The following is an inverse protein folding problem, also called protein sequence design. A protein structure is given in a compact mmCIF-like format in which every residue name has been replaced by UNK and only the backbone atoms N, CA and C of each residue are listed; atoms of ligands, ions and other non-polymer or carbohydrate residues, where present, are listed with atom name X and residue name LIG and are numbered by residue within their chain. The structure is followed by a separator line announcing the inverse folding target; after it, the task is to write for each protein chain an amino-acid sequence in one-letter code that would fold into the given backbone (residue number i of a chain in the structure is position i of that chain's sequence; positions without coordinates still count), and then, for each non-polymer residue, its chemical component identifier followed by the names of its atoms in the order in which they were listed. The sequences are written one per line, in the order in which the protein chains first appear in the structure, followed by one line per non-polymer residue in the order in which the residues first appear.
data_IF_009663748904
#
_entry.id   IF_009663748904
#
_cell.length_a   1.000
_cell.length_b   1.000
_cell.length_c   1.000
_cell.angle_alpha   90.00
_cell.angle_beta   90.00
_cell.angle_gamma   90.00
#
_symmetry.space_group_name_H-M   'P 1'
#
loop_
_entity.id
_entity.type
_entity.pdbx_description
1 polymer ?
#
# COMPACT_ATOMS: atom_id res chain seq x y z
N UNK A 1 -20.35 30.31 11.15
CA UNK A 1 -19.07 29.40 12.02
C UNK A 1 -18.43 28.62 11.05
N UNK A 2 -17.23 29.11 10.71
CA UNK A 2 -16.12 28.39 9.83
C UNK A 2 -16.03 27.03 9.88
N UNK A 3 -16.86 26.35 9.25
CA UNK A 3 -16.39 24.91 9.13
C UNK A 3 -15.01 24.57 8.31
N UNK A 4 -14.09 25.77 7.63
CA UNK A 4 -13.32 25.10 6.81
C UNK A 4 -12.34 25.21 7.74
N UNK A 5 -11.31 25.87 8.95
CA UNK A 5 -10.58 25.79 9.60
C UNK A 5 -10.34 24.61 9.83
N UNK A 6 -11.06 23.71 10.72
CA UNK A 6 -10.47 22.64 11.06
C UNK A 6 -9.66 21.74 10.21
N UNK A 7 -10.18 21.89 8.78
CA UNK A 7 -9.37 20.53 8.07
C UNK A 7 -8.65 21.40 7.35
N UNK A 8 -8.53 22.40 7.15
CA UNK A 8 -6.95 22.58 6.62
C UNK A 8 -5.57 22.74 7.11
N UNK A 9 -5.44 22.35 8.82
CA UNK A 9 -5.13 22.07 9.55
C UNK A 9 -4.38 20.56 9.02
N UNK A 10 -4.94 19.27 8.80
CA UNK A 10 -4.50 18.26 8.33
C UNK A 10 -4.18 18.16 6.55
N UNK A 11 -4.68 18.88 6.27
CA UNK A 11 -4.86 19.08 4.48
C UNK A 11 -2.83 19.99 4.49
N UNK A 12 -2.78 20.70 5.13
CA UNK A 12 -1.54 21.17 5.38
C UNK A 12 -0.24 19.83 5.94
N UNK A 13 -1.34 19.48 6.63
CA UNK A 13 -0.24 18.66 7.73
C UNK A 13 0.25 17.13 6.49
N UNK A 14 -0.91 16.64 5.37
CA UNK A 14 -0.31 15.92 4.50
C UNK A 14 0.53 16.34 3.57
N UNK A 15 -0.39 17.43 3.00
CA UNK A 15 1.10 18.42 1.91
C UNK A 15 2.56 18.20 2.73
N UNK A 16 2.89 18.69 3.87
CA UNK A 16 4.17 18.98 4.51
C UNK A 16 4.72 17.49 4.90
N UNK A 17 3.63 16.36 4.93
CA UNK A 17 4.79 15.21 4.86
C UNK A 17 5.27 14.67 3.66
N UNK A 18 4.06 14.75 2.53
CA UNK A 18 4.53 14.57 0.96
C UNK A 18 6.28 15.22 0.83
N UNK A 19 6.13 16.65 0.81
CA UNK A 19 6.90 17.50 0.73
C UNK A 19 8.36 17.67 1.20
N UNK A 20 8.27 16.55 2.71
CA UNK A 20 9.58 16.32 3.34
C UNK A 20 9.86 14.78 3.08
N UNK A 21 9.02 13.68 1.73
CA UNK A 21 9.65 12.38 1.22
C UNK A 21 8.89 11.56 2.34
N UNK A 22 8.03 12.23 3.30
CA UNK A 22 7.36 11.09 4.13
C UNK A 22 6.83 9.95 3.57
N UNK A 23 7.18 8.72 3.78
CA UNK A 23 6.04 7.75 3.31
C UNK A 23 4.66 7.67 3.64
N UNK A 24 3.52 8.95 3.33
CA UNK A 24 2.57 8.70 3.60
C UNK A 24 2.18 8.29 2.39
N UNK A 25 0.77 7.52 2.75
CA UNK A 25 -0.22 7.35 1.54
C UNK A 25 -0.70 7.90 0.90
N UNK A 26 -0.52 8.30 -0.58
CA UNK A 26 -0.59 9.09 -1.58
C UNK A 26 -2.61 9.08 -1.90
N UNK A 27 -2.64 9.94 -2.63
CA UNK A 27 -3.73 10.39 -2.74
C UNK A 27 -4.34 9.15 -3.95
N UNK A 28 -5.21 8.36 -3.84
CA UNK A 28 -5.83 7.50 -4.77
C UNK A 28 -4.92 5.99 -4.53
N UNK A 29 -4.85 5.61 -3.62
CA UNK A 29 -3.97 4.61 -2.84
C UNK A 29 -4.57 4.38 -1.44
N UNK A 30 -4.45 2.77 -1.11
CA UNK A 30 -4.48 2.29 0.18
C UNK A 30 -3.45 1.59 0.69
N UNK A 31 -3.51 1.53 2.46
CA UNK A 31 -2.46 0.40 2.80
C UNK A 31 -3.16 -0.91 2.67
N UNK A 32 -2.11 -1.88 2.39
CA UNK A 32 -2.38 -3.38 2.33
C UNK A 32 -0.88 -3.64 3.11
N UNK A 33 -1.28 -4.92 3.79
CA UNK A 33 0.34 -5.45 4.62
C UNK A 33 0.44 -6.50 3.14
N UNK A 34 1.63 -6.46 3.09
CA UNK A 34 2.14 -7.92 2.37
C UNK A 34 2.64 -9.00 2.94
N UNK A 35 1.59 -10.14 2.14
CA UNK A 35 1.77 -11.26 2.83
C UNK A 35 2.88 -12.39 1.92
N UNK A 36 2.91 -12.23 0.58
CA UNK A 36 3.62 -12.79 -0.27
C UNK A 36 4.33 -11.62 -1.38
N UNK A 37 6.05 -12.14 -1.96
CA UNK A 37 6.03 -11.10 -2.73
C UNK A 37 6.44 -11.77 -4.08
N UNK A 38 6.03 -11.21 -4.68
CA UNK A 38 6.19 -12.61 -6.62
C UNK A 38 7.16 -11.01 -7.06
N UNK A 39 8.50 -12.06 -7.67
CA UNK A 39 9.48 -11.23 -8.40
C UNK A 39 9.08 -12.29 -10.34
N UNK A 40 8.83 -10.80 -10.72
CA UNK A 40 9.03 -11.27 -12.50
C UNK A 40 9.84 -10.36 -13.33
N UNK A 41 10.09 -10.91 -14.37
CA UNK A 41 10.61 -10.14 -14.75
C UNK A 41 10.45 -9.22 -16.20
N UNK A 42 11.06 -8.80 -16.84
CA UNK A 42 10.22 -7.56 -18.14
C UNK A 42 9.70 -8.18 -19.17
N UNK A 43 9.60 -9.60 -19.00
CA UNK A 43 8.63 -9.94 -20.33
C UNK A 43 7.55 -10.85 -19.73
N UNK A 44 7.16 -10.60 -18.25
CA UNK A 44 6.22 -11.04 -17.33
C UNK A 44 6.10 -12.55 -16.95
N UNK A 45 7.51 -13.03 -17.05
CA UNK A 45 7.57 -14.65 -16.60
C UNK A 45 8.06 -14.78 -15.15
N UNK A 46 7.22 -15.29 -14.70
CA UNK A 46 7.51 -15.81 -13.03
C UNK A 46 9.07 -16.48 -12.63
N UNK A 47 9.79 -14.97 -11.59
CA UNK A 47 11.29 -15.81 -11.10
C UNK A 47 11.11 -16.66 -10.00
N UNK A 48 10.53 -15.94 -8.83
CA UNK A 48 10.73 -16.40 -7.79
C UNK A 48 9.40 -15.84 -6.83
N UNK A 49 9.03 -16.33 -5.81
CA UNK A 49 7.81 -15.90 -4.77
C UNK A 49 8.64 -15.93 -3.41
N UNK A 50 8.27 -15.33 -2.28
CA UNK A 50 8.92 -15.21 -0.88
C UNK A 50 8.15 -14.55 0.36
N UNK A 51 7.60 -15.17 1.30
CA UNK A 51 6.83 -14.49 2.54
C UNK A 51 8.36 -13.44 2.80
N UNK A 52 7.74 -12.45 3.39
CA UNK A 52 8.29 -11.11 3.69
C UNK A 52 9.12 -12.02 4.61
N UNK A 53 10.34 -11.46 5.14
CA UNK A 53 11.69 -11.79 6.43
C UNK A 53 10.59 -11.15 7.88
N UNK A 54 10.16 -9.89 7.18
CA UNK A 54 10.20 -9.28 8.10
C UNK A 54 8.33 -8.87 8.02
N UNK A 55 7.44 -9.11 8.33
CA UNK A 55 6.32 -9.37 8.67
C UNK A 55 5.45 -8.22 8.63
N UNK A 56 4.51 -8.02 8.41
CA UNK A 56 3.25 -6.86 8.93
C UNK A 56 3.73 -5.18 7.95
N UNK A 57 4.15 -5.51 7.55
CA UNK A 57 4.70 -3.63 6.67
C UNK A 57 3.50 -3.48 5.64
N UNK A 58 3.40 -2.19 5.80
CA UNK A 58 2.03 -1.43 5.23
C UNK A 58 2.76 -0.82 3.92
N UNK A 59 2.25 -1.43 2.91
CA UNK A 59 2.50 -0.35 1.62
C UNK A 59 1.09 -0.20 0.97
N UNK A 60 1.54 0.92 0.30
CA UNK A 60 0.35 1.89 -0.14
C UNK A 60 0.00 1.42 -1.55
N UNK A 61 -0.91 0.87 -1.75
CA UNK A 61 -1.41 0.20 -2.73
C UNK A 61 -2.30 1.15 -3.96
N UNK A 62 -2.17 1.51 -5.55
CA UNK A 62 -3.19 2.01 -5.89
C UNK A 62 -4.82 1.68 -5.79
N UNK A 63 -5.37 2.40 -5.85
CA UNK A 63 -6.96 2.45 -5.66
C UNK A 63 -7.79 3.52 -6.18
N UNK A 64 -9.17 2.97 -6.58
CA UNK A 64 -10.18 3.21 -6.46
C UNK A 64 -10.63 3.76 -5.16
N UNK A 65 -12.04 4.84 -5.07
CA UNK A 65 -12.53 5.15 -4.15
C UNK A 65 -13.68 3.93 -3.44
N UNK A 66 -14.21 3.27 -4.52
CA UNK A 66 -14.55 1.89 -4.60
C UNK A 66 -14.03 0.65 -3.56
N UNK A 67 -12.47 0.77 -4.41
CA UNK A 67 -12.04 -0.29 -3.81
C UNK A 67 -11.20 0.27 -2.56
N UNK A 68 -10.40 1.31 -1.97
CA UNK A 68 -10.10 1.86 -1.04
C UNK A 68 -11.33 1.91 0.05
N UNK A 69 -12.17 1.75 -0.29
CA UNK A 69 -13.78 1.56 1.10
C UNK A 69 -13.96 0.28 1.26
N UNK A 70 -13.62 -0.75 0.38
CA UNK A 70 -14.44 -2.44 0.25
C UNK A 70 -14.23 -3.11 1.06
N UNK A 71 -15.14 -3.58 1.79
CA UNK A 71 -15.15 -4.80 2.88
C UNK A 71 -15.62 -6.06 2.35
N UNK A 72 -16.00 -5.76 0.52
CA UNK A 72 -15.99 -7.07 0.02
C UNK A 72 -16.55 -6.93 -1.16
N UNK A 73 -16.84 -7.77 -2.22
CA UNK A 73 -17.22 -6.91 -3.98
C UNK A 73 -16.04 -7.40 -4.69
N UNK A 74 -16.26 -6.87 -5.94
CA UNK A 74 -15.63 -6.79 -7.12
C UNK A 74 -14.72 -5.88 -7.51
N UNK A 75 -14.36 -5.40 -6.61
CA UNK A 75 -13.84 -3.99 -6.52
C UNK A 75 -12.05 -4.10 -6.24
N UNK A 76 -11.46 -4.74 -7.17
CA UNK A 76 -10.02 -4.93 -6.92
C UNK A 76 -9.33 -3.41 -6.53
N UNK A 77 -8.16 -3.60 -5.84
CA UNK A 77 -6.88 -2.64 -5.54
C UNK A 77 -5.96 -2.75 -7.12
N UNK A 78 -4.99 -1.61 -7.90
CA UNK A 78 -4.33 -1.73 -8.75
C UNK A 78 -3.09 -2.56 -8.53
N UNK A 79 -2.63 -3.33 -9.13
CA UNK A 79 -1.38 -3.76 -8.77
C UNK A 79 -1.04 -4.65 -7.88
N UNK A 80 -1.64 -4.53 -6.89
CA UNK A 80 -0.85 -5.58 -5.69
C UNK A 80 -2.32 -5.30 -5.20
N UNK A 81 -2.76 -6.83 -4.90
CA UNK A 81 -3.79 -7.46 -3.65
C UNK A 81 -4.50 -8.66 -3.51
N UNK A 82 -5.34 -8.50 -2.74
CA UNK A 82 -5.24 -10.58 -2.18
C UNK A 82 -5.84 -11.07 -3.45
N UNK A 83 -5.35 -12.56 -3.10
CA UNK A 83 -4.95 -13.38 -3.82
C UNK A 83 -6.31 -14.05 -4.57
N UNK A 84 -7.67 -13.67 -4.05
CA UNK A 84 -8.98 -13.69 -4.65
C UNK A 84 -9.17 -13.06 -5.88
N UNK A 85 -8.12 -12.15 -6.57
CA UNK A 85 -8.22 -11.41 -7.08
C UNK A 85 -7.37 -10.97 -8.19
N UNK A 86 -5.84 -11.12 -7.55
CA UNK A 86 -4.54 -11.21 -8.50
C UNK A 86 -5.02 -12.92 -9.00
N UNK A 87 -5.82 -13.95 -8.73
CA UNK A 87 -5.45 -14.98 -9.53
C UNK A 87 -6.99 -15.73 -9.69
N UNK A 88 -7.52 -16.89 -10.33
CA UNK A 88 -8.57 -17.34 -10.59
C UNK A 88 -8.70 -18.43 -9.57
N UNK A 89 -8.62 -17.66 -8.47
CA UNK A 89 -9.04 -18.24 -7.12
C UNK A 89 -10.25 -17.74 -6.30
N UNK A 90 -10.93 -19.01 -5.62
CA UNK A 90 -12.25 -18.77 -4.71
C UNK A 90 -13.24 -18.82 -5.73
N UNK A 91 -14.29 -18.19 -4.83
CA UNK A 91 -15.49 -18.17 -4.98
C UNK A 91 -16.38 -17.47 -6.30
N UNK A 92 -15.45 -16.33 -6.50
CA UNK A 92 -15.76 -15.26 -7.31
C UNK A 92 -14.38 -15.35 -8.23
N UNK A 93 -15.26 -15.65 -10.10
CA UNK A 93 -14.25 -15.66 -11.17
C UNK A 93 -14.22 -14.12 -11.62
N UNK A 94 -15.39 -13.29 -10.77
CA UNK A 94 -15.80 -12.23 -11.18
C UNK A 94 -14.40 -11.04 -10.44
N UNK A 95 -14.45 -11.35 -9.44
CA UNK A 95 -13.02 -10.78 -8.71
C UNK A 95 -11.61 -10.84 -9.73
N UNK A 96 -11.25 -11.73 -10.21
CA UNK A 96 -10.13 -12.13 -11.29
C UNK A 96 -10.42 -10.84 -12.27
N UNK A 97 -11.56 -11.46 -13.24
CA UNK A 97 -12.13 -10.68 -14.34
C UNK A 97 -11.89 -8.98 -14.11
N UNK A 98 -12.68 -8.76 -12.88
CA UNK A 98 -12.60 -7.68 -12.65
C UNK A 98 -11.22 -6.64 -12.69
N UNK A 99 -10.27 -7.34 -11.96
CA UNK A 99 -9.18 -7.10 -11.76
C UNK A 99 -8.09 -7.35 -13.28
N UNK A 100 -8.30 -7.83 -13.86
CA UNK A 100 -7.92 -7.67 -15.10
C UNK A 100 -8.34 -6.70 -16.11
N UNK A 101 -9.80 -6.74 -16.19
CA UNK A 101 -10.53 -5.62 -16.72
C UNK A 101 -9.94 -4.44 -16.22
N UNK A 102 -9.52 -3.82 -15.52
CA UNK A 102 -9.12 -2.70 -14.55
C UNK A 102 -7.74 -2.92 -15.27
N UNK A 103 -6.92 -3.40 -14.73
CA UNK A 103 -5.44 -3.61 -15.32
C UNK A 103 -5.30 -2.87 -16.68
N UNK A 104 -6.08 -3.82 -17.41
CA UNK A 104 -6.15 -3.60 -18.61
C UNK A 104 -6.64 -2.22 -19.28
N UNK A 105 -7.55 -1.79 -18.44
CA UNK A 105 -8.15 -0.50 -19.08
C UNK A 105 -6.82 0.85 -18.50
N UNK A 106 -6.41 0.62 -17.53
CA UNK A 106 -5.41 1.68 -16.75
C UNK A 106 -4.55 1.42 -17.93
N UNK A 107 -3.36 0.23 -18.71
CA UNK A 107 -2.52 0.18 -19.17
C UNK A 107 -2.63 0.36 -20.27
N UNK A 108 -4.15 0.54 -21.19
CA UNK A 108 -4.14 1.09 -22.48
C UNK A 108 -4.13 2.35 -22.74
N UNK A 109 -4.60 3.33 -21.28
CA UNK A 109 -4.60 4.30 -21.22
C UNK A 109 -3.34 5.24 -20.67
N UNK A 110 -2.22 4.20 -19.99
CA UNK A 110 -0.81 4.67 -19.55
C UNK A 110 0.15 3.70 -20.35
N UNK A 111 0.25 3.40 -21.43
CA UNK A 111 1.33 2.49 -22.23
C UNK A 111 3.03 2.93 -21.68
N UNK A 112 2.77 3.55 -21.46
CA UNK A 112 4.67 4.04 -20.40
C UNK A 112 5.07 3.36 -19.13
N UNK A 113 3.87 2.94 -18.72
CA UNK A 113 3.93 2.73 -17.50
C UNK A 113 4.05 0.48 -17.45
N UNK A 114 5.53 0.53 -17.68
CA UNK A 114 6.42 -0.88 -17.84
C UNK A 114 5.87 -1.43 -16.69
N UNK A 115 5.54 -1.14 -15.14
CA UNK A 115 5.27 -2.00 -14.01
C UNK A 115 4.22 -2.86 -14.57
N UNK A 116 2.93 -1.63 -14.35
CA UNK A 116 1.81 -2.06 -14.87
C UNK A 116 1.71 -2.69 -15.75
N UNK A 117 1.89 -3.07 -17.29
CA UNK A 117 2.08 -3.50 -18.05
C UNK A 117 2.54 -5.12 -17.86
N UNK A 118 3.40 -5.17 -17.36
CA UNK A 118 4.54 -6.55 -17.01
C UNK A 118 3.53 -7.18 -16.07
N UNK A 119 3.06 -6.49 -14.74
CA UNK A 119 1.97 -7.53 -14.02
C UNK A 119 0.81 -7.71 -15.01
N UNK A 120 0.18 -7.01 -15.63
CA UNK A 120 -1.25 -7.36 -16.52
C UNK A 120 -0.72 -8.73 -16.96
N UNK A 121 0.33 -8.53 -17.84
CA UNK A 121 0.75 -10.00 -19.05
C UNK A 121 0.86 -10.92 -18.29
N UNK A 122 1.33 -10.84 -16.83
CA UNK A 122 1.90 -12.22 -16.10
C UNK A 122 0.63 -12.44 -15.49
N UNK A 123 -0.26 -11.76 -14.63
CA UNK A 123 -1.78 -12.10 -14.45
C UNK A 123 -2.40 -12.31 -14.96
N UNK A 124 -2.56 -12.27 -16.28
CA UNK A 124 -3.71 -12.81 -17.19
C UNK A 124 -3.48 -14.10 -17.68
N UNK A 125 -1.95 -15.05 -17.30
CA UNK A 125 -1.67 -16.05 -17.92
C UNK A 125 -2.76 -17.42 -17.08
N UNK A 126 -3.07 -16.68 -15.95
CA UNK A 126 -3.67 -17.66 -14.40
C UNK A 126 -3.28 -18.41 -13.76
N UNK A 127 -1.49 -18.48 -13.98
CA UNK A 127 -0.36 -19.00 -13.93
C UNK A 127 -0.17 -19.12 -11.67
N UNK A 128 -0.35 -17.98 -11.29
CA UNK A 128 -0.30 -17.34 -10.63
C UNK A 128 -0.19 -18.64 -9.03
N UNK A 129 -1.44 -19.47 -9.02
CA UNK A 129 -1.30 -20.31 -8.19
C UNK A 129 -0.68 -21.13 -8.13
N UNK A 130 -0.44 -21.81 -9.26
CA UNK A 130 0.75 -22.70 -9.40
C UNK A 130 2.12 -22.48 -9.28
N UNK A 131 2.34 -20.99 -9.67
CA UNK A 131 3.64 -20.70 -9.02
C UNK A 131 3.87 -20.97 -7.15
N UNK A 132 2.46 -20.24 -7.41
CA UNK A 132 2.55 -19.97 -5.96
C UNK A 132 2.38 -21.59 -4.85
N UNK A 133 2.16 -22.36 -5.30
CA UNK A 133 1.79 -23.79 -4.56
C UNK A 133 2.64 -24.07 -3.54
N UNK A 134 4.05 -24.08 -3.74
CA UNK A 134 4.69 -24.15 -2.54
C UNK A 134 4.72 -23.48 -1.08
N UNK A 135 4.75 -22.19 -1.44
CA UNK A 135 4.49 -21.48 -0.06
C UNK A 135 2.93 -21.40 0.34
N UNK A 136 2.24 -21.61 -0.33
CA UNK A 136 0.49 -21.88 0.16
C UNK A 136 0.61 -23.21 0.86
N UNK A 137 1.40 -24.44 0.55
CA UNK A 137 1.38 -25.50 1.09
C UNK A 137 2.34 -25.71 2.58
N UNK A 138 3.51 -24.88 2.49
CA UNK A 138 4.37 -25.00 3.15
C UNK A 138 4.45 -24.09 4.29
N UNK A 139 3.73 -22.43 3.94
CA UNK A 139 3.59 -21.34 5.01
C UNK A 139 1.98 -21.69 5.45
N UNK A 140 1.81 -21.63 6.80
CA UNK A 140 0.79 -21.33 7.74
C UNK A 140 0.43 -20.07 7.61
N UNK A 141 -0.42 -19.42 7.37
CA UNK A 141 -1.38 -18.01 7.08
C UNK A 141 -2.23 -17.92 8.20
N UNK A 142 -2.13 -17.08 9.28
CA UNK A 142 -3.32 -16.61 10.23
C UNK A 142 -4.51 -15.84 9.22
N UNK A 143 -4.97 -15.90 8.20
CA UNK A 143 -5.96 -15.39 7.59
C UNK A 143 -5.93 -16.44 6.41
N UNK A 144 -7.52 -15.89 5.96
CA UNK A 144 -7.82 -17.45 4.88
C UNK A 144 -6.79 -16.86 3.54
N UNK A 145 -6.68 -17.84 3.10
CA UNK A 145 -5.63 -18.29 1.32
C UNK A 145 -6.00 -16.91 0.02
N UNK A 146 -7.64 -16.76 0.19
CA UNK A 146 -8.14 -15.84 -0.63
C UNK A 146 -7.64 -14.25 -0.24
N UNK A 147 -7.61 -13.68 1.12
CA UNK A 147 -7.26 -12.80 1.50
C UNK A 147 -5.51 -12.42 1.99
N UNK A 148 -4.92 -13.39 1.27
CA UNK A 148 -3.56 -12.98 1.20
C UNK A 148 -3.45 -11.99 0.25
N UNK A 149 -2.76 -10.74 0.46
CA UNK A 149 -1.98 -9.76 -0.33
C UNK A 149 -1.20 -10.31 -0.95
N UNK A 150 -1.14 -10.61 -2.40
CA UNK A 150 -0.03 -10.60 -3.57
C UNK A 150 0.92 -9.63 -3.54
N UNK A 151 2.14 -9.43 -3.65
CA UNK A 151 2.72 -7.69 -3.88
C UNK A 151 4.06 -8.36 -4.92
N UNK A 152 3.44 -7.47 -6.10
CA UNK A 152 4.28 -8.18 -7.30
C UNK A 152 5.86 -6.98 -7.46
N UNK A 153 6.56 -7.97 -7.85
CA UNK A 153 8.10 -6.71 -8.03
C UNK A 153 8.39 -7.01 -9.27
N UNK A 154 8.91 -6.09 -10.31
CA UNK A 154 9.21 -6.66 -11.35
C UNK A 154 10.80 -6.21 -11.36
N UNK A 155 11.70 -7.16 -11.94
CA UNK A 155 13.64 -7.38 -11.71
C UNK A 155 13.57 -6.12 -12.78
N UNK A 156 14.53 -5.18 -11.93
CA UNK A 156 15.38 -4.41 -12.46
C UNK A 156 13.91 -2.91 -13.14
N UNK A 157 12.57 -2.76 -12.59
CA UNK A 157 12.16 -1.74 -12.52
C UNK A 157 11.29 -1.42 -11.00
N UNK A 158 11.92 0.02 -11.07
CA UNK A 158 11.66 0.07 -9.26
C UNK A 158 9.94 0.83 -9.71
N UNK A 159 9.14 0.21 -8.32
CA UNK A 159 7.85 0.45 -8.51
C UNK A 159 7.90 2.02 -7.87
N UNK A 160 8.40 2.77 -7.48
CA UNK A 160 9.21 4.17 -7.40
C UNK A 160 8.27 5.06 -8.76
N UNK A 161 6.98 5.68 -8.59
CA UNK A 161 6.77 6.56 -10.07
C UNK A 161 5.22 5.89 -10.58
N UNK A 162 4.86 4.97 -10.02
CA UNK A 162 3.71 4.26 -10.86
C UNK A 162 2.54 4.95 -9.86
N UNK A 163 2.81 5.51 -8.51
CA UNK A 163 1.81 5.98 -8.01
C UNK A 163 1.54 7.13 -8.86
N UNK A 164 2.35 7.82 -8.86
CA UNK A 164 1.87 9.38 -9.10
C UNK A 164 1.15 9.13 -10.71
N UNK A 165 1.88 7.86 -11.87
CA UNK A 165 0.88 7.91 -13.31
C UNK A 165 -0.47 7.70 -12.93
N UNK A 166 -0.45 6.66 -11.72
CA UNK A 166 -2.20 5.93 -11.35
C UNK A 166 -3.22 7.25 -10.60
N UNK A 167 -2.57 8.17 -9.90
CA UNK A 167 -2.70 9.39 -9.17
C UNK A 167 -3.68 9.95 -10.23
N UNK A 168 -2.68 10.33 -10.98
CA UNK A 168 -3.32 11.91 -12.44
C UNK A 168 -4.42 11.14 -12.97
N UNK A 169 -4.00 9.74 -13.65
CA UNK A 169 -5.01 9.11 -14.41
C UNK A 169 -6.54 8.88 -13.60
N UNK A 170 -6.45 8.24 -12.20
CA UNK A 170 -7.67 8.33 -12.31
C UNK A 170 -8.23 9.43 -11.40
N UNK A 171 -7.48 10.61 -10.94
CA UNK A 171 -8.45 12.09 -10.92
C UNK A 171 -9.08 12.98 -12.00
N UNK A 172 -7.90 12.79 -13.09
CA UNK A 172 -8.81 12.82 -14.74
C UNK A 172 -10.17 11.84 -14.64
N UNK A 173 -10.32 10.42 -14.45
CA UNK A 173 -11.51 10.09 -14.54
C UNK A 173 -12.62 10.54 -13.70
N UNK A 174 -12.49 11.20 -12.40
CA UNK A 174 -13.69 11.44 -11.76
C UNK A 174 -14.22 12.71 -11.95
N UNK A 175 -15.54 12.60 -12.06
CA UNK A 175 -16.55 13.85 -12.27
C UNK A 175 -16.34 14.53 -11.54
N UNK A 176 -16.65 16.03 -11.23
CA UNK A 176 -16.86 17.11 -10.32
C UNK A 176 -18.18 17.37 -10.15
N UNK A 177 -18.59 16.01 -9.22
CA UNK A 177 -20.14 16.15 -9.26
C UNK A 177 -20.43 17.27 -7.87
N UNK A 178 -19.83 17.74 -7.22
CA UNK A 178 -20.11 19.37 -6.17
C UNK A 178 -19.40 19.81 -6.22
N UNK A 179 -19.66 20.53 -4.42
CA UNK A 179 -18.04 21.31 -3.93
C UNK A 179 -18.25 20.57 -2.79
N UNK A 180 -16.65 20.81 -2.49
CA UNK A 180 -16.27 20.01 -1.50
C UNK A 180 -15.95 21.29 -0.12
N UNK A 181 -16.89 20.49 0.73
CA UNK A 181 -17.02 21.18 2.15
C UNK A 181 -15.90 21.68 2.92
N UNK A 182 -15.02 20.91 3.07
CA UNK A 182 -13.88 21.05 3.52
C UNK A 182 -12.71 22.24 2.97
N UNK A 183 -12.77 22.57 1.32
CA UNK A 183 -12.09 23.47 0.75
C UNK A 183 -12.72 24.97 -0.04
N UNK A 184 -14.58 24.67 -0.45
CA UNK A 184 -14.92 25.05 -0.80
C UNK A 184 -14.38 25.16 -2.58
N UNK A 185 -14.35 24.79 -2.48
CA UNK A 185 -13.70 24.24 -4.26
C UNK A 185 -14.72 22.83 -5.42
N UNK A 186 -15.15 22.82 -6.90
CA UNK A 186 -15.36 22.20 -7.43
C UNK A 186 -14.48 20.65 -6.97
N UNK A 187 -15.03 19.80 -6.46
CA UNK A 187 -14.76 17.98 -6.79
C UNK A 187 -15.41 16.71 -7.03
N UNK A 188 -14.65 16.07 -7.02
CA UNK A 188 -15.33 14.67 -6.72
C UNK A 188 -15.79 14.33 -4.95
N UNK A 189 -17.46 14.21 -5.35
CA UNK A 189 -17.82 13.77 -3.84
C UNK A 189 -18.30 12.27 -3.89
N UNK A 190 -17.41 11.32 -3.71
CA UNK A 190 -17.24 9.97 -3.11
C UNK A 190 -18.81 9.95 -2.50
N UNK A 191 -19.63 8.61 -2.56
CA UNK A 191 -20.67 7.78 -2.06
C UNK A 191 -20.15 7.43 -0.89
N UNK A 192 -19.09 7.05 -0.32
CA UNK A 192 -18.71 6.93 0.69
C UNK A 192 -17.21 6.96 1.15
N UNK A 193 -16.64 6.77 2.07
CA UNK A 193 -14.90 7.01 2.58
C UNK A 193 -14.38 5.78 3.30
N UNK A 194 -13.40 5.80 3.18
CA UNK A 194 -12.25 4.69 3.47
C UNK A 194 -12.53 4.46 4.94
N UNK A 195 -12.07 3.83 5.45
CA UNK A 195 -12.20 3.61 7.13
C UNK A 195 -10.66 3.19 7.65
N UNK A 196 -10.53 2.56 9.08
CA UNK A 196 -9.09 2.13 9.65
C UNK A 196 -8.51 3.51 9.74
N UNK A 197 -9.31 4.72 10.39
CA UNK A 197 -8.16 5.70 10.68
C UNK A 197 -7.40 5.37 12.29
N UNK A 198 -7.67 4.69 12.86
CA UNK A 198 -6.76 4.42 14.29
C UNK A 198 -5.82 3.24 13.51
N UNK A 199 -6.32 2.84 13.38
CA UNK A 199 -5.46 1.10 12.81
C UNK A 199 -6.22 0.40 11.85
N UNK A 200 -4.88 -0.66 11.04
CA UNK A 200 -5.57 -1.63 10.17
C UNK A 200 -6.79 -2.08 10.05
N UNK A 201 -7.15 -2.98 11.12
CA UNK A 201 -8.46 -3.63 11.15
C UNK A 201 -9.23 -3.14 11.72
N UNK A 202 -9.23 -1.22 12.35
CA UNK A 202 -9.94 -0.68 12.35
C UNK A 202 -11.39 -0.22 11.53
N UNK A 203 -12.59 0.06 12.03
CA UNK A 203 -13.60 0.04 11.39
C UNK A 203 -14.45 1.68 11.35
N UNK A 204 -13.26 2.47 11.93
CA UNK A 204 -13.88 4.17 12.39
C UNK A 204 -13.80 4.22 11.05
N UNK A 205 -14.64 5.31 10.86
CA UNK A 205 -14.87 5.91 9.48
C UNK A 205 -14.89 8.08 9.87
N UNK A 206 -13.95 8.52 9.60
CA UNK A 206 -14.11 9.99 9.97
C UNK A 206 -15.16 10.94 8.93
N UNK A 207 -15.38 9.89 8.32
CA UNK A 207 -15.98 10.84 6.98
C UNK A 207 -17.55 10.23 6.67
N UNK A 208 -18.82 10.28 6.81
CA UNK A 208 -20.08 8.97 6.76
C UNK A 208 -20.36 9.99 5.17
N UNK A 209 -21.04 8.41 4.62
CA UNK A 209 -21.88 9.33 3.42
C UNK A 209 -23.08 10.10 3.43
N UNK A 210 -22.65 11.18 2.45
CA UNK A 210 -23.57 12.49 2.48
C UNK A 210 -22.89 13.57 3.42
N UNK A 211 -21.24 13.57 3.87
CA UNK A 211 -20.26 14.24 4.50
C UNK A 211 -20.47 15.45 3.47
N UNK A 212 -20.44 16.00 2.32
CA UNK A 212 -20.07 16.26 1.58
C UNK A 212 -18.65 16.57 1.23
N UNK A 213 -17.44 16.14 1.97
CA UNK A 213 -16.11 16.24 1.46
C UNK A 213 -15.67 15.63 0.28
N UNK A 214 -14.93 16.47 -0.43
CA UNK A 214 -14.42 15.99 -1.42
C UNK A 214 -13.13 14.87 -1.41
N UNK A 215 -13.18 14.10 -2.46
CA UNK A 215 -12.29 13.33 -2.75
C UNK A 215 -10.42 13.57 -2.54
N UNK A 216 -10.89 14.04 -2.81
CA UNK A 216 -9.09 14.63 -3.01
C UNK A 216 -8.71 15.60 -1.04
N UNK A 217 -9.42 16.19 -0.57
CA UNK A 217 -9.44 16.92 0.80
C UNK A 217 -9.96 15.52 1.71
N UNK A 218 -10.12 14.69 1.48
CA UNK A 218 -10.80 13.33 2.05
C UNK A 218 -9.55 12.34 2.30
N UNK A 219 -8.89 12.02 1.64
CA UNK A 219 -7.52 11.37 1.30
C UNK A 219 -6.94 11.99 1.90
N UNK A 220 -6.36 12.95 1.96
CA UNK A 220 -5.51 13.76 2.49
C UNK A 220 -5.43 14.04 3.87
N UNK A 221 -6.49 14.18 4.55
CA UNK A 221 -7.19 14.12 6.22
C UNK A 221 -6.90 13.00 6.57
N UNK A 222 -7.51 11.86 5.59
CA UNK A 222 -7.39 10.14 6.35
C UNK A 222 -6.10 10.08 6.24
N UNK A 223 -5.30 9.94 5.71
CA UNK A 223 -4.12 9.66 4.94
C UNK A 223 -2.88 10.07 6.09
N UNK A 224 -2.86 11.40 6.44
CA UNK A 224 -2.29 12.19 7.92
C UNK A 224 -2.65 11.57 8.90
N UNK A 225 -3.97 11.60 8.83
CA UNK A 225 -4.02 10.42 10.60
C UNK A 225 -3.64 8.96 10.37
N UNK A 226 -4.43 8.43 9.44
CA UNK A 226 -3.24 7.22 9.16
C UNK A 226 -1.70 7.22 9.55
N UNK A 227 -1.16 7.85 8.97
CA UNK A 227 0.26 8.27 9.19
C UNK A 227 0.70 8.42 10.84
N UNK A 228 0.05 9.50 10.97
CA UNK A 228 0.41 9.79 12.62
C UNK A 228 -0.37 8.87 13.40
N UNK A 229 -1.57 7.60 13.26
CA UNK A 229 -1.94 7.06 14.10
C UNK A 229 -1.00 5.47 14.24
N UNK A 230 -0.60 4.89 12.86
CA UNK A 230 0.02 3.61 12.78
C UNK A 230 1.25 4.13 11.70
N UNK A 231 1.08 4.34 10.67
CA UNK A 231 1.88 4.03 9.47
C UNK A 231 3.40 4.19 10.08
N UNK A 232 3.42 5.71 10.24
CA UNK A 232 5.03 5.88 10.77
C UNK A 232 5.73 4.86 11.49
N UNK A 233 4.98 4.44 12.70
CA UNK A 233 5.20 3.75 13.16
C UNK A 233 5.71 2.45 12.86
N UNK A 234 4.77 2.08 11.94
CA UNK A 234 4.74 0.54 11.24
C UNK A 234 5.92 0.91 10.23
N UNK A 235 6.28 1.82 9.64
CA UNK A 235 8.09 2.30 8.62
C UNK A 235 9.08 1.87 9.55
N UNK A 236 8.92 2.94 10.55
CA UNK A 236 9.84 2.67 11.86
C UNK A 236 10.45 1.44 12.40
N UNK A 237 9.11 0.16 13.05
CA UNK A 237 9.41 -0.77 12.90
C UNK A 237 10.37 -1.72 11.88
N UNK A 238 9.53 -1.72 10.84
CA UNK A 238 9.96 -2.75 10.00
C UNK A 238 11.35 -2.14 9.59
N UNK A 239 11.81 -1.25 9.14
CA UNK A 239 13.18 -0.90 9.01
C UNK A 239 13.97 -1.00 10.32
N UNK A 240 13.85 -1.21 11.67
CA UNK A 240 14.59 -1.27 12.48
C UNK A 240 15.13 -2.83 12.63
N UNK A 241 13.60 -4.00 12.18
CA UNK A 241 13.41 -5.00 11.97
C UNK A 241 14.88 -5.53 11.21
N UNK A 242 14.44 -4.86 10.24
CA UNK A 242 15.12 -5.50 8.81
C UNK A 242 16.61 -5.13 9.02
N UNK A 243 17.00 -4.09 9.99
CA UNK A 243 18.71 -3.88 10.18
C UNK A 243 19.26 -4.74 11.26
N UNK A 244 18.52 -5.43 12.16
CA UNK A 244 18.58 -5.83 13.08
C UNK A 244 18.55 -7.86 12.97
N UNK A 245 17.66 -8.36 11.86
CA UNK A 245 18.18 -9.12 10.91
C UNK A 245 19.17 -9.34 10.06
N UNK A 246 19.32 -8.00 8.83
CA UNK A 246 20.12 -8.28 8.31
C UNK A 246 22.16 -8.18 8.96
N UNK A 247 21.96 -7.72 9.80
CA UNK A 247 23.18 -7.65 11.29
C UNK A 247 23.17 -9.07 11.67
N UNK A 248 22.12 -9.58 12.00
CA UNK A 248 22.36 -10.81 12.59
C UNK A 248 22.63 -12.06 11.77
N UNK A 249 22.16 -11.97 10.11
CA UNK A 249 22.33 -12.67 9.32
C UNK A 249 23.74 -11.80 8.84
N UNK A 250 24.43 -11.88 8.95
CA UNK A 250 25.91 -11.73 8.77
C UNK A 250 26.16 -10.52 7.25
N UNK A 251 24.89 -9.68 6.83
CA UNK A 251 24.72 -9.11 6.03
C UNK A 251 25.27 -7.38 6.01
N UNK A 252 24.73 -7.09 6.92
CA UNK A 252 25.62 -5.70 7.25
C UNK A 252 26.64 -5.79 8.06
N UNK A 253 27.31 -4.99 8.93
CA UNK A 253 28.44 -5.07 9.68
C UNK A 253 27.95 -4.26 10.83
N UNK A 254 28.72 -4.47 12.11
CA UNK A 254 28.32 -3.90 13.72
C UNK A 254 28.28 -2.47 13.19
N UNK A 255 29.66 -1.63 12.29
CA UNK A 255 29.61 -0.59 11.85
C UNK A 255 28.44 -0.07 11.55
N UNK A 256 28.18 -0.68 10.10
CA UNK A 256 26.85 0.10 9.38
C UNK A 256 25.52 -0.12 10.50
N UNK A 257 25.13 -1.40 11.17
CA UNK A 257 24.22 -0.89 11.88
C UNK A 257 24.67 0.22 13.09
N UNK A 258 25.17 0.27 13.85
CA UNK A 258 25.59 1.26 14.65
C UNK A 258 25.43 2.90 13.78
N UNK A 259 26.22 2.93 12.79
CA UNK A 259 25.81 4.24 12.17
C UNK A 259 24.52 4.53 12.14
N UNK A 260 23.42 3.00 11.75
CA UNK A 260 22.13 3.70 11.12
C UNK A 260 21.48 3.81 12.72
N UNK A 261 22.07 3.12 13.70
CA UNK A 261 21.99 3.32 15.43
C UNK A 261 21.42 4.89 15.52
N UNK A 262 23.14 5.14 15.47
CA UNK A 262 23.59 7.01 15.75
C UNK A 262 22.66 7.58 15.29
N UNK A 263 22.23 7.48 14.14
CA UNK A 263 21.36 8.57 12.90
C UNK A 263 19.85 8.53 13.57
N UNK A 264 19.39 7.63 13.50
CA UNK A 264 17.71 7.41 13.96
C UNK A 264 17.56 7.36 15.16
N UNK A 265 18.48 7.11 16.04
CA UNK A 265 18.55 7.05 17.55
C UNK A 265 19.77 7.51 17.82
N UNK A 266 20.29 8.72 18.69
CA UNK A 266 21.52 9.63 18.90
C UNK A 266 21.20 8.90 20.44
N UNK A 267 22.45 8.32 20.59
CA UNK A 267 22.95 7.80 22.26
C UNK A 267 22.71 6.28 22.48
N UNK A 268 21.39 5.82 21.58
CA UNK A 268 21.24 4.88 22.31
C UNK A 268 22.04 3.63 21.55
N UNK A 269 23.25 3.62 20.90
CA UNK A 269 24.29 2.25 20.71
C UNK A 269 24.42 1.45 21.80
N UNK A 270 25.10 2.10 22.88
CA UNK A 270 25.96 1.55 23.92
C UNK A 270 24.88 0.77 24.84
N UNK A 271 23.57 1.26 25.09
CA UNK A 271 22.53 0.54 25.42
C UNK A 271 21.92 -0.49 24.71
N UNK A 272 21.80 -0.61 23.12
CA UNK A 272 21.41 -1.47 22.05
C UNK A 272 22.41 -2.47 22.33
N UNK A 273 23.66 -2.27 21.89
CA UNK A 273 24.93 -3.64 22.26
C UNK A 273 25.01 -4.02 23.52
N UNK A 274 24.81 -3.71 24.31
CA UNK A 274 24.93 -4.23 25.76
C UNK A 274 23.63 -5.02 26.00
N UNK A 275 22.44 -5.01 25.15
CA UNK A 275 21.40 -5.95 25.54
C UNK A 275 21.86 -7.34 24.81
N UNK A 276 21.99 -7.12 23.50
CA UNK A 276 22.59 -8.09 22.36
C UNK A 276 23.47 -8.85 23.28
N UNK A 277 24.63 -8.07 23.92
CA UNK A 277 25.87 -8.99 24.49
C UNK A 277 25.18 -9.81 25.62
N UNK A 278 24.34 -9.08 26.45
CA UNK A 278 23.70 -9.95 27.27
C UNK A 278 22.84 -11.37 26.90
N UNK A 279 22.36 -11.24 25.69
CA UNK A 279 21.54 -12.26 25.63
C UNK A 279 22.00 -13.77 25.09
N UNK A 280 23.22 -13.47 25.01
CA UNK A 280 24.19 -15.20 25.15
C UNK A 280 24.84 -15.47 26.20
#
# INVERSE_FOLDING_TARGET
MSLGIVWEGLIKAYDSLVNKGAKVCPIAHTYITGHIGVLINKNGEFLCAKVPDVKGELLSVPCTDESGRRTGGDHPHLLHDNLCYVAPYGKSEKRHKAYLEQLKEYTECNPGDLFANVIYSYVKTGNILHDLKDILQKVEFNIPTEKLNVVFCVYGLDNEGVDIDWTKYYLSTLPKNGVCYATGELDYIPSGYPACITSPPGKERLFLKDSGVGYIASQKIIHALQYFAYAAENASRVEAETHVRDYAAGRISQEDLKNWIDKEYPGKWNHFISLLESTD
#
